data_IF_575730227903
#
_entry.id   IF_575730227903
#
_cell.length_a   1.000
_cell.length_b   1.000
_cell.length_c   1.000
_cell.angle_alpha   90.00
_cell.angle_beta   90.00
_cell.angle_gamma   90.00
#
_symmetry.space_group_name_H-M   'P 1'
#
loop_
_entity.id
_entity.type
_entity.pdbx_description
1 polymer ?
#
# COMPACT_ATOMS: atom_id res chain seq x y z
N UNK A 1 69.61 8.20 -31.18
CA UNK A 1 69.65 6.48 -30.82
C UNK A 1 68.26 6.81 -30.51
N UNK A 2 67.42 5.93 -30.90
CA UNK A 2 65.88 5.54 -31.22
C UNK A 2 65.97 3.71 -30.29
N UNK A 3 65.15 4.09 -29.35
CA UNK A 3 64.91 2.59 -29.00
C UNK A 3 63.24 2.16 -28.95
N UNK A 4 63.16 1.06 -29.47
CA UNK A 4 61.83 0.19 -30.17
C UNK A 4 61.85 -0.29 -28.59
N UNK A 5 61.02 -0.37 -27.70
CA UNK A 5 60.75 -1.69 -26.78
C UNK A 5 59.52 -2.02 -26.64
N UNK A 6 59.46 -3.37 -27.72
CA UNK A 6 57.82 -4.74 -27.97
C UNK A 6 58.26 -5.03 -26.84
N UNK A 7 57.13 -4.76 -25.94
CA UNK A 7 56.61 -5.56 -24.88
C UNK A 7 55.12 -6.50 -25.05
N UNK A 8 55.49 -7.79 -25.31
CA UNK A 8 54.40 -8.96 -25.38
C UNK A 8 54.50 -9.70 -24.41
N UNK A 9 53.19 -9.45 -23.64
CA UNK A 9 52.91 -10.24 -22.98
C UNK A 9 51.75 -11.60 -23.39
N UNK A 10 53.62 -12.62 -23.44
CA UNK A 10 52.99 -13.84 -23.95
C UNK A 10 51.98 -14.82 -22.50
N UNK A 11 51.73 -14.28 -21.81
CA UNK A 11 51.09 -15.49 -20.89
C UNK A 11 50.04 -14.74 -20.01
N UNK A 12 49.31 -14.29 -20.23
CA UNK A 12 47.77 -13.51 -19.54
C UNK A 12 47.06 -15.01 -19.56
N UNK A 13 46.98 -15.85 -19.45
CA UNK A 13 46.09 -17.18 -19.46
C UNK A 13 45.17 -17.49 -17.64
N UNK A 14 45.88 -17.30 -16.82
CA UNK A 14 45.34 -17.19 -15.70
C UNK A 14 44.73 -15.44 -15.11
N UNK A 15 45.40 -14.60 -15.25
CA UNK A 15 44.30 -13.29 -15.45
C UNK A 15 42.91 -13.33 -16.34
N UNK A 16 42.86 -13.66 -17.45
CA UNK A 16 41.51 -13.78 -17.96
C UNK A 16 40.45 -14.43 -17.82
N UNK A 17 40.83 -15.71 -17.21
CA UNK A 17 40.02 -17.03 -16.84
C UNK A 17 39.78 -16.05 -15.51
N UNK A 18 40.26 -15.08 -14.10
CA UNK A 18 40.09 -14.99 -13.17
C UNK A 18 39.34 -13.72 -13.23
N UNK A 19 38.96 -13.01 -14.58
CA UNK A 19 38.58 -11.67 -15.33
C UNK A 19 36.81 -12.20 -14.89
N UNK A 20 36.94 -13.46 -16.27
CA UNK A 20 35.44 -13.92 -16.74
C UNK A 20 34.96 -14.92 -15.74
N UNK A 21 35.17 -15.19 -14.60
CA UNK A 21 35.20 -15.98 -13.59
C UNK A 21 34.45 -15.09 -12.60
N UNK A 22 34.89 -13.43 -12.92
CA UNK A 22 34.75 -12.16 -11.64
C UNK A 22 33.23 -11.73 -12.40
N UNK A 23 33.34 -11.42 -13.65
CA UNK A 23 32.62 -11.46 -14.56
C UNK A 23 31.02 -11.93 -14.35
N UNK A 24 31.26 -13.36 -14.55
CA UNK A 24 29.79 -14.06 -14.49
C UNK A 24 29.46 -13.95 -12.67
N UNK A 25 30.27 -13.81 -12.32
CA UNK A 25 29.72 -14.07 -10.72
C UNK A 25 29.19 -12.57 -10.12
N UNK A 26 29.50 -11.67 -10.91
CA UNK A 26 28.68 -10.48 -11.03
C UNK A 26 27.55 -10.29 -11.45
N UNK A 27 27.75 -11.09 -12.14
CA UNK A 27 26.38 -10.90 -13.75
C UNK A 27 25.19 -12.31 -12.69
N UNK A 28 25.73 -13.18 -11.84
CA UNK A 28 24.57 -13.77 -11.39
C UNK A 28 24.25 -12.81 -10.26
N UNK A 29 24.52 -12.50 -9.73
CA UNK A 29 24.78 -11.36 -8.18
C UNK A 29 23.33 -10.58 -8.76
N UNK A 30 23.43 -9.46 -9.72
CA UNK A 30 22.70 -8.49 -10.64
C UNK A 30 21.38 -9.69 -10.63
N UNK A 31 21.72 -11.17 -11.14
CA UNK A 31 20.31 -11.53 -11.78
C UNK A 31 19.78 -11.69 -10.21
N UNK A 32 20.52 -12.01 -9.54
CA UNK A 32 19.82 -12.81 -8.35
C UNK A 32 18.74 -11.48 -7.51
N UNK A 33 19.55 -10.67 -7.31
CA UNK A 33 19.34 -8.83 -6.68
C UNK A 33 18.01 -8.58 -7.85
N UNK A 34 18.12 -8.80 -9.18
CA UNK A 34 17.13 -8.57 -10.13
C UNK A 34 15.49 -9.59 -9.50
N UNK A 35 15.82 -10.62 -9.29
CA UNK A 35 15.34 -11.20 -8.82
C UNK A 35 14.20 -10.88 -7.43
N UNK A 36 14.99 -10.41 -6.26
CA UNK A 36 14.85 -10.32 -5.15
C UNK A 36 14.06 -9.33 -5.50
N UNK A 37 14.43 -8.37 -5.68
CA UNK A 37 13.57 -6.34 -5.80
C UNK A 37 12.57 -7.01 -6.94
N UNK A 38 12.26 -7.58 -8.12
CA UNK A 38 10.56 -8.26 -8.26
C UNK A 38 9.48 -8.81 -7.17
N UNK A 39 10.65 -9.57 -6.14
CA UNK A 39 9.68 -10.41 -5.36
C UNK A 39 8.83 -9.33 -4.18
N UNK A 40 10.06 -8.07 -4.18
CA UNK A 40 9.85 -7.16 -3.19
C UNK A 40 8.74 -6.52 -3.71
N UNK A 41 8.91 -5.31 -5.13
CA UNK A 41 7.60 -4.97 -5.59
C UNK A 41 6.27 -6.47 -5.72
N UNK A 42 6.23 -7.05 -6.45
CA UNK A 42 5.47 -8.17 -6.30
C UNK A 42 4.21 -8.12 -4.85
N UNK A 43 5.26 -8.24 -3.60
CA UNK A 43 4.97 -8.19 -2.48
C UNK A 43 4.10 -6.74 -2.12
N UNK A 44 4.08 -5.46 -1.85
CA UNK A 44 4.02 -4.44 -1.83
C UNK A 44 2.72 -4.11 -2.97
N UNK A 45 3.00 -4.53 -4.16
CA UNK A 45 1.56 -4.43 -5.08
C UNK A 45 0.38 -5.60 -4.27
N UNK A 46 0.69 -6.24 -3.76
CA UNK A 46 -0.31 -7.40 -2.93
C UNK A 46 -0.65 -6.82 -1.71
N UNK A 47 0.45 -6.45 -1.00
CA UNK A 47 -0.68 -5.56 0.68
C UNK A 47 -0.96 -4.66 0.50
N UNK A 48 -0.78 -3.68 -0.84
CA UNK A 48 -1.64 -2.37 -1.15
C UNK A 48 -3.19 -2.85 -1.70
N UNK A 49 -3.27 -3.74 -2.40
CA UNK A 49 -4.32 -4.16 -3.19
C UNK A 49 -4.95 -4.99 -1.86
N UNK A 50 -4.90 -5.60 -1.03
CA UNK A 50 -5.59 -6.20 0.01
C UNK A 50 -5.83 -5.51 0.97
N UNK A 51 -5.15 -4.20 1.58
CA UNK A 51 -5.28 -3.39 2.09
C UNK A 51 -6.46 -2.15 1.30
N UNK A 52 -6.63 -2.28 0.14
CA UNK A 52 -7.31 -1.23 -0.35
C UNK A 52 -8.92 -2.07 -0.48
N UNK A 53 -8.93 -3.50 -0.30
CA UNK A 53 -9.98 -4.63 -0.17
C UNK A 53 -10.58 -4.33 0.88
N UNK A 54 -9.86 -4.54 1.75
CA UNK A 54 -10.28 -4.74 3.52
C UNK A 54 -10.87 -3.03 3.48
N UNK A 55 -10.48 -1.59 3.28
CA UNK A 55 -10.56 -0.16 3.28
C UNK A 55 -12.40 -0.38 2.64
N UNK A 56 -12.36 -0.66 1.47
CA UNK A 56 -13.97 -1.18 0.73
C UNK A 56 -14.57 -1.53 1.59
N UNK A 57 -14.51 -2.95 1.59
CA UNK A 57 -15.24 -3.48 3.02
C UNK A 57 -15.53 -2.97 4.11
N UNK A 58 -15.02 -1.88 4.77
CA UNK A 58 -14.68 -0.81 5.98
C UNK A 58 -16.15 0.03 5.52
N UNK A 59 -16.44 0.44 4.41
CA UNK A 59 -17.20 1.37 3.99
C UNK A 59 -18.31 1.31 3.96
N UNK A 60 -19.10 -0.28 3.88
CA UNK A 60 -20.37 -1.16 3.91
C UNK A 60 -20.77 -1.53 5.41
N UNK A 61 -19.56 -1.77 5.95
CA UNK A 61 -19.94 -1.71 7.89
C UNK A 61 -20.31 -0.48 8.07
N UNK A 62 -19.11 0.62 7.81
CA UNK A 62 -19.64 2.14 8.08
C UNK A 62 -21.05 2.83 8.30
N UNK A 63 -21.39 2.68 6.79
CA UNK A 63 -22.97 2.69 6.26
C UNK A 63 -23.92 2.30 6.88
N UNK A 64 -23.77 0.60 7.29
CA UNK A 64 -24.52 -0.04 7.82
C UNK A 64 -24.71 0.40 9.69
N UNK A 65 -23.84 0.93 9.98
CA UNK A 65 -24.15 1.21 11.46
C UNK A 65 -24.75 2.57 11.44
N UNK A 66 -24.02 3.66 10.43
CA UNK A 66 -24.70 4.82 10.43
C UNK A 66 -26.12 4.68 10.47
N UNK A 67 -26.70 3.99 9.25
CA UNK A 67 -28.12 3.32 8.70
C UNK A 67 -28.81 3.29 10.39
N UNK A 68 -28.72 2.45 11.21
CA UNK A 68 -28.78 1.72 12.46
C UNK A 68 -28.77 2.97 13.15
N UNK A 69 -27.67 3.91 13.77
CA UNK A 69 -27.79 5.01 14.73
C UNK A 69 -28.66 5.96 13.91
N UNK A 70 -28.53 6.38 13.16
CA UNK A 70 -29.92 7.15 12.58
C UNK A 70 -31.03 6.64 13.01
N UNK A 71 -31.49 5.60 12.86
CA UNK A 71 -32.90 5.14 13.05
C UNK A 71 -33.19 5.31 14.50
N UNK A 72 -31.93 4.67 15.14
CA UNK A 72 -32.38 4.67 16.67
C UNK A 72 -32.24 6.78 17.12
N UNK A 73 -31.87 7.40 16.37
CA UNK A 73 -31.83 8.74 16.90
C UNK A 73 -32.55 9.39 16.61
N UNK A 74 -33.48 8.82 15.45
CA UNK A 74 -35.07 9.30 15.13
C UNK A 74 -36.10 8.33 16.37
N UNK A 75 -35.69 7.49 16.59
CA UNK A 75 -36.83 7.06 17.53
C UNK A 75 -36.68 7.54 18.75
N UNK A 76 -35.63 7.84 19.61
CA UNK A 76 -35.65 8.96 20.78
C UNK A 76 -35.56 10.34 20.34
N UNK A 77 -35.85 10.86 19.43
CA UNK A 77 -36.13 12.15 19.03
C UNK A 77 -37.25 12.32 19.26
N UNK A 78 -38.48 11.36 18.46
CA UNK A 78 -40.07 11.44 18.28
C UNK A 78 -40.36 11.19 19.77
N UNK A 79 -39.99 9.88 20.78
CA UNK A 79 -40.15 9.90 22.28
C UNK A 79 -39.83 11.17 22.93
N UNK A 80 -38.67 12.12 22.86
CA UNK A 80 -38.52 13.29 23.26
C UNK A 80 -39.87 14.23 23.06
N UNK A 81 -40.04 14.28 21.62
CA UNK A 81 -41.07 15.68 21.22
C UNK A 81 -42.30 14.73 21.72
N UNK A 82 -42.83 13.43 22.03
CA UNK A 82 -43.82 12.93 22.52
C UNK A 82 -43.74 13.26 24.70
N UNK A 83 -42.80 13.60 25.02
CA UNK A 83 -42.56 13.46 26.60
C UNK A 83 -42.37 12.65 27.30
N UNK A 84 -41.78 11.31 26.31
CA UNK A 84 -41.41 9.99 27.00
C UNK A 84 -40.25 9.44 26.67
N UNK A 85 -39.35 10.68 26.79
CA UNK A 85 -37.39 10.32 26.73
C UNK A 85 -36.68 11.63 27.33
N UNK A 86 -36.17 11.73 28.63
CA UNK A 86 -35.41 12.38 28.54
C UNK A 86 -34.40 13.42 27.53
N UNK A 87 -33.84 14.77 28.01
CA UNK A 87 -32.80 15.27 27.08
C UNK A 87 -31.35 14.87 27.38
N UNK A 88 -31.24 13.98 28.01
CA UNK A 88 -29.86 13.28 28.43
C UNK A 88 -30.01 11.91 26.77
N UNK A 89 -31.12 11.46 26.85
CA UNK A 89 -31.54 10.26 26.14
C UNK A 89 -31.10 10.84 24.31
N UNK A 90 -31.57 12.12 24.51
CA UNK A 90 -31.75 12.81 23.06
C UNK A 90 -30.19 12.99 22.50
N UNK A 91 -29.70 13.79 23.32
CA UNK A 91 -28.57 14.08 23.58
C UNK A 91 -27.60 13.10 23.24
N UNK A 92 -28.04 12.00 23.98
CA UNK A 92 -26.20 10.77 23.58
C UNK A 92 -26.72 9.86 22.39
N UNK A 93 -27.97 9.68 21.94
CA UNK A 93 -28.54 9.43 20.47
C UNK A 93 -27.80 10.26 19.66
N UNK A 94 -27.73 11.65 19.66
CA UNK A 94 -27.00 12.77 18.75
C UNK A 94 -25.98 12.71 18.43
N UNK A 95 -25.53 12.54 20.06
CA UNK A 95 -23.33 12.27 20.02
C UNK A 95 -23.03 10.85 19.26
N UNK A 96 -24.07 9.67 19.14
CA UNK A 96 -23.67 8.73 18.60
C UNK A 96 -24.04 8.52 17.34
N UNK A 97 -24.86 9.44 16.71
CA UNK A 97 -25.28 9.77 15.30
C UNK A 97 -24.19 10.68 14.39
N UNK A 98 -23.55 11.78 15.33
CA UNK A 98 -22.32 12.36 14.83
C UNK A 98 -21.03 11.64 14.73
N UNK A 99 -21.27 11.04 15.85
CA UNK A 99 -19.63 9.50 15.78
C UNK A 99 -19.43 9.03 14.87
N UNK A 100 -21.04 7.94 14.55
CA UNK A 100 -20.83 7.30 13.23
C UNK A 100 -20.92 8.15 11.99
N UNK A 101 -21.18 9.20 11.92
CA UNK A 101 -21.26 10.02 10.24
C UNK A 101 -19.88 10.37 10.45
N UNK A 102 -18.77 10.96 11.55
CA UNK A 102 -17.65 11.36 11.34
C UNK A 102 -17.01 9.68 10.93
N UNK A 103 -17.10 8.71 11.52
CA UNK A 103 -16.32 7.09 11.12
C UNK A 103 -16.60 7.20 9.91
N UNK A 104 -17.62 7.52 9.56
CA UNK A 104 -18.33 6.68 7.98
C UNK A 104 -17.13 7.94 7.12
N UNK A 105 -17.16 8.78 7.15
CA UNK A 105 -16.32 10.35 6.00
C UNK A 105 -14.71 9.69 6.53
N UNK A 106 -14.21 9.25 7.90
CA UNK A 106 -12.77 8.78 7.89
C UNK A 106 -12.64 7.14 7.34
N UNK A 107 -13.40 6.22 7.47
CA UNK A 107 -13.43 5.49 6.59
C UNK A 107 -13.23 5.52 4.99
N UNK A 108 -14.00 6.62 4.41
CA UNK A 108 -14.07 6.99 2.99
C UNK A 108 -12.65 7.21 2.54
N UNK A 109 -12.34 8.52 3.25
CA UNK A 109 -10.85 8.98 3.22
C UNK A 109 -9.75 8.05 3.52
N UNK A 110 -9.81 7.35 4.36
CA UNK A 110 -8.48 5.85 4.32
C UNK A 110 -8.78 4.94 2.97
N UNK A 111 -9.71 5.00 2.82
CA UNK A 111 -9.98 4.04 1.29
C UNK A 111 -9.70 5.08 -0.07
N UNK A 112 -10.29 6.00 0.65
CA UNK A 112 -9.23 6.99 -1.27
C UNK A 112 -7.49 6.71 -0.57
N UNK A 113 -6.99 6.94 0.40
CA UNK A 113 -5.46 7.04 1.00
C UNK A 113 -5.42 5.63 0.16
N UNK A 114 -5.47 4.29 0.37
CA UNK A 114 -5.10 2.85 0.29
C UNK A 114 -5.28 2.78 -1.39
N UNK A 115 -6.70 3.81 -1.94
CA UNK A 115 -6.06 3.61 -3.27
C UNK A 115 -5.48 4.03 -4.04
N UNK A 116 -4.77 5.52 -3.74
CA UNK A 116 -3.52 6.17 -4.09
C UNK A 116 -2.50 5.06 -3.75
N UNK A 117 -2.29 4.94 -2.56
CA UNK A 117 -1.46 4.05 -2.48
C UNK A 117 -1.25 3.08 -3.67
N UNK A 118 -2.03 2.18 -3.47
CA UNK A 118 -2.21 0.83 -4.50
C UNK A 118 -1.78 1.36 -6.30
N UNK A 119 -2.39 2.57 -7.04
CA UNK A 119 -2.15 2.96 -7.95
C UNK A 119 -0.63 3.42 -7.87
N UNK A 120 0.07 3.47 -6.87
CA UNK A 120 1.47 4.53 -6.87
C UNK A 120 2.09 2.94 -6.98
N UNK A 121 2.03 2.12 -6.22
CA UNK A 121 2.57 0.83 -6.08
C UNK A 121 2.45 0.22 -7.85
N UNK A 122 1.11 -0.34 -8.31
CA UNK A 122 1.54 -0.56 -9.54
C UNK A 122 2.22 0.28 -10.84
N UNK A 123 2.47 1.72 -10.05
CA UNK A 123 2.78 2.45 -11.36
C UNK A 123 4.34 2.19 -11.40
N UNK A 124 4.79 1.67 -10.11
CA UNK A 124 6.54 1.51 -9.59
C UNK A 124 6.83 0.07 -10.90
N UNK A 125 5.31 -0.76 -10.82
CA UNK A 125 5.72 -2.08 -11.56
C UNK A 125 5.95 -1.97 -12.96
N UNK A 126 4.78 -0.94 -12.98
CA UNK A 126 4.82 -0.43 -15.01
C UNK A 126 5.80 0.35 -15.67
N UNK A 127 7.39 0.66 -14.62
CA UNK A 127 8.12 1.64 -14.89
C UNK A 127 9.00 0.64 -15.39
N UNK A 128 9.44 -0.21 -14.98
CA UNK A 128 10.62 -1.49 -14.94
C UNK A 128 10.72 -2.35 -16.09
N UNK A 129 9.65 -2.25 -17.23
CA UNK A 129 9.76 -2.61 -18.55
C UNK A 129 10.40 -1.85 -19.44
N UNK A 130 11.68 -2.30 -19.63
CA UNK A 130 12.40 -1.84 -21.08
C UNK A 130 11.62 -1.93 -22.24
#
# INVERSE_FOLDING_TARGET
LLTVIAQWDLFNGTASRTQVERATLERRGVATRREEVASLIELQVRTAHDAAVVARAAIAAADVQLAAVERAFQLVRRRYEEGLAVPLELLDARRAFTGAAINRAITLADYQARRVELLRAAALDSGTTP
#
